data_IF_761666293057
#
_entry.id   IF_761666293057
#
_cell.length_a   1.000
_cell.length_b   1.000
_cell.length_c   1.000
_cell.angle_alpha   90.00
_cell.angle_beta   90.00
_cell.angle_gamma   90.00
#
_symmetry.space_group_name_H-M   'P 1'
#
loop_
_entity.id
_entity.type
_entity.pdbx_description
1 polymer ?
#
# COMPACT_ATOMS: atom_id res chain seq x y z
N UNK A 1 -0.57 -1.14 -22.33
CA UNK A 1 -0.64 -1.00 -20.94
C UNK A 1 -0.38 -2.70 -20.76
N UNK A 2 1.11 -2.83 -20.44
CA UNK A 2 1.28 -5.02 -19.83
C UNK A 2 1.51 -4.58 -18.62
N UNK A 3 0.47 -6.08 -17.78
CA UNK A 3 -0.17 -6.08 -16.99
C UNK A 3 1.38 -7.09 -16.03
N UNK A 4 2.22 -6.31 -15.42
CA UNK A 4 2.96 -7.14 -14.69
C UNK A 4 2.44 -8.17 -13.80
N UNK A 5 3.03 -9.52 -13.76
CA UNK A 5 2.39 -10.65 -12.93
C UNK A 5 3.60 -10.89 -11.64
N UNK A 6 3.03 -11.19 -10.69
CA UNK A 6 3.27 -11.12 -9.21
C UNK A 6 5.09 -11.66 -9.44
N UNK A 7 5.42 -12.43 -10.00
CA UNK A 7 6.87 -12.88 -10.36
C UNK A 7 8.33 -11.63 -10.91
N UNK A 8 7.00 -11.21 -11.59
CA UNK A 8 8.05 -9.59 -12.80
C UNK A 8 8.32 -8.84 -11.38
N UNK A 9 6.80 -8.97 -10.37
CA UNK A 9 6.68 -7.30 -9.78
C UNK A 9 7.95 -7.64 -8.58
N UNK A 10 8.04 -9.02 -7.87
CA UNK A 10 9.07 -9.88 -7.17
C UNK A 10 10.61 -9.54 -7.57
N UNK A 11 10.58 -9.84 -8.66
CA UNK A 11 11.71 -9.55 -9.40
C UNK A 11 11.82 -7.93 -9.41
N UNK A 12 11.13 -7.12 -9.47
CA UNK A 12 11.51 -5.87 -9.89
C UNK A 12 11.50 -4.95 -8.45
N UNK A 13 10.69 -5.27 -7.30
CA UNK A 13 11.38 -4.74 -5.93
C UNK A 13 12.86 -5.80 -5.92
N UNK A 14 13.31 -6.94 -6.18
CA UNK A 14 14.48 -7.03 -5.82
C UNK A 14 15.47 -6.17 -6.54
N UNK A 15 15.25 -5.72 -7.83
CA UNK A 15 16.49 -5.18 -8.43
C UNK A 15 16.51 -3.54 -7.88
N UNK A 16 15.57 -3.22 -7.32
CA UNK A 16 14.90 -1.65 -6.54
C UNK A 16 16.00 -1.89 -5.51
N UNK A 17 16.04 -2.99 -4.77
CA UNK A 17 16.89 -2.97 -3.74
C UNK A 17 18.53 -2.71 -3.64
N UNK A 18 18.83 -3.54 -4.80
CA UNK A 18 20.11 -3.54 -4.92
C UNK A 18 20.84 -2.56 -4.61
N UNK A 19 21.84 -2.30 -4.09
CA UNK A 19 23.32 -1.58 -3.66
C UNK A 19 24.51 -1.59 -4.58
N UNK A 20 24.74 -3.16 -5.39
CA UNK A 20 25.76 -3.59 -6.11
C UNK A 20 25.01 -3.93 -6.95
N UNK A 21 25.58 -4.26 -7.86
CA UNK A 21 25.31 -4.64 -9.35
C UNK A 21 25.22 -6.37 -9.24
N UNK A 22 24.02 -7.14 -9.65
CA UNK A 22 24.07 -8.64 -9.30
C UNK A 22 24.34 -9.59 -10.80
N UNK A 23 24.82 -10.50 -10.91
CA UNK A 23 24.49 -11.47 -12.05
C UNK A 23 23.10 -12.16 -12.23
N UNK A 24 22.82 -12.17 -13.41
CA UNK A 24 21.38 -13.00 -13.68
C UNK A 24 21.61 -14.65 -12.78
N UNK A 25 22.87 -15.27 -12.28
CA UNK A 25 22.99 -16.40 -11.42
C UNK A 25 22.24 -15.98 -10.50
N UNK A 26 22.91 -14.79 -9.39
CA UNK A 26 22.93 -14.70 -7.96
C UNK A 26 21.39 -14.21 -8.07
N UNK A 27 20.68 -13.35 -9.05
CA UNK A 27 19.56 -12.91 -8.89
C UNK A 27 18.23 -14.24 -8.70
N UNK A 28 18.84 -15.42 -9.73
CA UNK A 28 17.81 -16.91 -9.82
C UNK A 28 18.38 -17.35 -8.64
N UNK A 29 19.26 -17.59 -7.80
CA UNK A 29 19.65 -17.90 -6.68
C UNK A 29 18.63 -17.17 -5.29
N UNK A 30 18.86 -16.42 -5.13
CA UNK A 30 18.22 -15.62 -4.15
C UNK A 30 16.81 -15.41 -4.16
N UNK A 31 15.92 -15.25 -5.68
CA UNK A 31 14.96 -15.21 -5.87
C UNK A 31 14.10 -16.75 -6.01
N UNK A 32 15.38 -17.92 -5.87
CA UNK A 32 14.12 -19.41 -6.28
C UNK A 32 14.04 -19.96 -7.45
N UNK A 33 14.50 -18.73 -8.59
CA UNK A 33 13.79 -19.21 -9.87
C UNK A 33 15.06 -19.44 -10.98
N UNK A 34 14.77 -19.90 -12.12
CA UNK A 34 15.72 -20.37 -13.29
C UNK A 34 16.39 -18.95 -13.78
N UNK A 35 17.13 -19.42 -14.40
CA UNK A 35 17.53 -17.83 -15.28
C UNK A 35 17.09 -17.55 -16.59
N UNK A 36 16.49 -19.03 -16.68
CA UNK A 36 15.34 -18.60 -18.16
C UNK A 36 13.90 -17.49 -17.73
N UNK A 37 13.72 -18.21 -16.42
CA UNK A 37 12.71 -17.61 -15.80
C UNK A 37 12.68 -15.69 -15.15
N UNK A 38 14.12 -15.44 -15.14
CA UNK A 38 14.59 -14.14 -14.63
C UNK A 38 14.29 -13.44 -16.06
N UNK A 39 15.16 -14.24 -17.28
CA UNK A 39 15.31 -13.60 -18.49
C UNK A 39 13.79 -12.99 -19.14
N UNK A 40 13.02 -14.17 -19.03
CA UNK A 40 11.33 -13.90 -19.42
C UNK A 40 10.60 -12.76 -18.67
N UNK A 41 11.09 -13.02 -16.71
CA UNK A 41 10.11 -11.64 -16.31
C UNK A 41 10.95 -10.24 -16.77
N UNK A 42 12.25 -10.24 -17.00
CA UNK A 42 12.91 -8.90 -17.39
C UNK A 42 12.84 -8.48 -18.64
N UNK A 43 12.12 -9.10 -19.50
CA UNK A 43 12.11 -9.09 -21.24
C UNK A 43 10.17 -8.32 -20.61
N UNK A 44 9.76 -9.35 -19.71
CA UNK A 44 8.27 -8.28 -19.21
C UNK A 44 8.42 -6.78 -18.37
N UNK A 45 9.25 -6.57 -17.95
CA UNK A 45 9.35 -5.69 -16.84
C UNK A 45 10.02 -4.37 -17.83
N UNK A 46 10.92 -4.92 -18.88
CA UNK A 46 11.61 -4.13 -20.32
C UNK A 46 10.35 -3.50 -21.05
N UNK A 47 9.60 -4.33 -21.69
CA UNK A 47 8.24 -4.37 -22.21
C UNK A 47 7.14 -3.25 -21.67
N UNK A 48 7.09 -3.39 -20.42
CA UNK A 48 6.46 -2.16 -19.75
C UNK A 48 6.97 -0.95 -19.36
N UNK A 49 8.61 -0.90 -19.25
CA UNK A 49 9.41 0.62 -19.67
C UNK A 49 9.36 1.00 -20.89
N UNK A 50 9.08 0.27 -21.67
CA UNK A 50 9.06 0.60 -23.24
C UNK A 50 8.23 2.25 -23.04
N UNK A 51 6.93 2.78 -22.64
CA UNK A 51 7.08 3.77 -23.04
C UNK A 51 7.31 4.71 -22.38
N UNK A 52 8.64 4.66 -21.59
CA UNK A 52 9.54 5.55 -21.00
C UNK A 52 10.65 5.60 -22.04
N UNK A 53 11.00 5.15 -22.36
CA UNK A 53 12.65 4.87 -23.23
C UNK A 53 13.29 4.47 -22.45
N UNK A 54 13.12 3.44 -21.29
CA UNK A 54 13.97 2.98 -20.76
C UNK A 54 14.36 1.36 -20.83
N UNK A 55 15.08 0.50 -20.40
CA UNK A 55 15.29 -0.72 -20.74
C UNK A 55 16.46 -1.09 -19.49
N UNK A 56 16.38 -2.39 -18.85
CA UNK A 56 17.14 -2.75 -18.25
C UNK A 56 17.89 -4.24 -18.59
N UNK A 57 18.71 -3.45 -18.71
CA UNK A 57 20.01 -4.31 -19.60
C UNK A 57 21.28 -5.01 -18.25
N UNK A 58 21.62 -6.10 -18.52
CA UNK A 58 22.29 -7.06 -18.17
C UNK A 58 23.56 -6.99 -18.29
N UNK A 59 24.76 -6.62 -18.23
CA UNK A 59 25.88 -6.42 -18.49
C UNK A 59 26.47 -7.56 -18.12
N UNK A 60 27.56 -8.05 -19.13
CA UNK A 60 28.34 -9.36 -18.83
C UNK A 60 29.55 -9.14 -18.01
N UNK A 61 29.36 -10.02 -17.25
CA UNK A 61 30.19 -10.21 -16.04
C UNK A 61 30.08 -9.34 -14.69
N UNK A 62 29.23 -8.05 -14.77
CA UNK A 62 28.85 -7.58 -14.10
C UNK A 62 27.14 -7.45 -13.64
N UNK A 63 26.61 -7.34 -14.10
CA UNK A 63 25.27 -7.83 -13.89
C UNK A 63 24.77 -6.65 -14.13
N UNK A 64 23.21 -6.70 -13.45
CA UNK A 64 22.18 -5.52 -13.47
C UNK A 64 21.96 -5.08 -12.03
N UNK A 65 22.66 -3.48 -12.59
CA UNK A 65 22.33 -2.66 -11.33
C UNK A 65 21.42 -1.60 -11.60
N UNK A 66 20.22 -1.03 -11.10
CA UNK A 66 19.59 0.56 -12.08
C UNK A 66 20.27 1.62 -11.44
N UNK A 67 20.32 2.24 -12.29
CA UNK A 67 20.27 3.45 -11.87
C UNK A 67 19.02 4.47 -11.01
N UNK A 68 19.64 5.26 -10.25
CA UNK A 68 17.91 6.17 -9.51
C UNK A 68 16.74 6.54 -10.76
N UNK A 69 17.37 7.31 -11.77
CA UNK A 69 16.25 7.85 -12.33
C UNK A 69 15.19 6.08 -12.68
N UNK A 70 15.62 4.78 -13.20
CA UNK A 70 15.38 3.45 -13.34
C UNK A 70 14.32 3.08 -12.09
N UNK A 71 14.78 3.60 -11.13
CA UNK A 71 14.51 2.86 -9.49
C UNK A 71 13.47 3.42 -9.36
N UNK A 72 13.54 5.15 -9.73
CA UNK A 72 12.09 6.10 -9.91
C UNK A 72 10.85 5.37 -10.72
N UNK A 73 11.35 5.11 -11.93
CA UNK A 73 9.90 4.47 -12.88
C UNK A 73 9.60 3.08 -12.64
N UNK A 74 10.58 2.38 -11.59
CA UNK A 74 9.94 1.01 -11.29
C UNK A 74 9.44 1.14 -10.51
N UNK A 75 9.38 1.81 -9.56
CA UNK A 75 8.42 1.94 -8.01
C UNK A 75 7.41 3.13 -8.24
N UNK A 76 7.29 3.43 -9.51
CA UNK A 76 5.72 4.52 -10.53
C UNK A 76 5.23 2.94 -10.96
N UNK A 77 5.98 2.09 -11.82
CA UNK A 77 5.04 0.85 -12.68
C UNK A 77 4.47 0.07 -11.08
N UNK A 78 5.10 -0.13 -10.33
CA UNK A 78 4.71 -1.45 -9.25
C UNK A 78 3.97 -0.50 -8.41
N UNK A 79 3.69 0.59 -8.19
CA UNK A 79 2.33 0.94 -7.42
C UNK A 79 0.99 1.15 -8.72
N UNK A 80 1.31 0.96 -9.70
CA UNK A 80 0.54 0.91 -10.66
C UNK A 80 -0.13 -0.78 -10.93
N UNK A 81 0.82 -1.47 -11.03
CA UNK A 81 0.69 -3.20 -10.69
C UNK A 81 0.00 -3.28 -9.62
N UNK A 82 0.01 -2.89 -8.55
CA UNK A 82 -0.02 -3.36 -7.06
C UNK A 82 -1.49 -3.13 -6.50
N UNK A 83 -1.64 -1.79 -7.43
CA UNK A 83 -3.40 -1.57 -6.84
C UNK A 83 -4.29 -2.32 -7.86
N UNK A 84 -3.87 -2.65 -8.99
CA UNK A 84 -4.95 -3.28 -9.32
C UNK A 84 -5.60 -4.82 -9.25
N UNK A 85 -4.10 -5.52 -8.30
CA UNK A 85 -4.33 -6.74 -8.11
C UNK A 85 -4.37 -7.18 -7.00
N UNK A 86 -4.01 -5.90 -6.08
CA UNK A 86 -4.04 -6.38 -4.63
C UNK A 86 -5.25 -6.58 -3.83
N UNK A 87 -5.20 -8.07 -3.56
CA UNK A 87 -6.18 -8.06 -2.88
C UNK A 87 -6.38 -8.02 -0.96
N UNK A 88 -6.74 -7.18 -1.22
CA UNK A 88 -6.80 -6.72 0.99
C UNK A 88 -7.16 -7.87 1.44
N UNK A 89 -6.34 -8.16 2.49
CA UNK A 89 -6.56 -9.29 3.88
C UNK A 89 -8.16 -8.74 4.22
N UNK A 90 -8.76 -9.43 5.17
CA UNK A 90 -9.38 -8.78 6.09
C UNK A 90 -9.14 -7.37 6.99
N UNK A 91 -7.84 -8.08 7.83
CA UNK A 91 -7.43 -7.25 8.97
C UNK A 91 -7.23 -5.68 8.29
N UNK A 92 -6.13 -6.01 6.79
CA UNK A 92 -6.35 -4.70 5.65
C UNK A 92 -7.21 -3.73 5.51
N UNK A 93 -8.34 -4.76 5.20
CA UNK A 93 -9.89 -3.53 4.77
C UNK A 93 -10.20 -3.07 6.25
N UNK A 94 -10.13 -3.86 7.53
CA UNK A 94 -10.84 -3.05 8.67
C UNK A 94 -9.40 -1.90 9.18
N UNK A 95 -8.61 -1.85 8.96
CA UNK A 95 -7.84 -0.80 9.01
C UNK A 95 -7.96 0.09 8.15
N UNK A 96 -7.99 -0.36 6.76
CA UNK A 96 -8.40 0.97 5.20
C UNK A 96 -9.75 1.91 6.10
N UNK A 97 -10.88 0.89 6.37
CA UNK A 97 -12.23 1.21 6.59
C UNK A 97 -12.08 2.31 7.82
N UNK A 98 -11.40 1.95 8.94
CA UNK A 98 -11.27 2.72 10.38
C UNK A 98 -10.64 4.24 9.72
N UNK A 99 -9.42 4.04 9.11
CA UNK A 99 -8.95 4.95 8.54
C UNK A 99 -9.37 6.05 8.16
N UNK A 100 -10.56 5.51 6.93
CA UNK A 100 -11.61 6.20 6.44
C UNK A 100 -12.27 7.46 7.20
N UNK A 101 -12.98 6.01 7.85
CA UNK A 101 -14.15 6.92 8.75
C UNK A 101 -13.50 8.31 9.82
N UNK A 102 -12.28 8.12 9.66
CA UNK A 102 -11.21 8.95 11.23
C UNK A 102 -10.92 10.08 10.26
N UNK A 103 -10.94 9.79 8.99
CA UNK A 103 -10.72 10.77 8.37
C UNK A 103 -11.64 11.76 7.46
N UNK A 104 -12.69 11.17 6.92
CA UNK A 104 -13.45 11.31 6.04
C UNK A 104 -14.12 12.65 6.74
N UNK A 105 -14.31 13.79 5.75
CA UNK A 105 -15.06 14.92 5.76
C UNK A 105 -16.79 15.04 5.49
N UNK A 106 -16.71 14.05 4.65
CA UNK A 106 -18.05 13.66 3.96
C UNK A 106 -18.87 12.64 5.00
N UNK A 107 -20.08 12.78 4.49
CA UNK A 107 -20.64 11.78 4.98
C UNK A 107 -20.36 10.08 4.38
N UNK A 108 -20.18 9.37 5.18
CA UNK A 108 -19.21 7.92 4.99
C UNK A 108 -20.63 7.04 4.66
N UNK A 109 -20.77 6.39 3.54
CA UNK A 109 -22.01 5.27 3.43
C UNK A 109 -21.39 3.93 3.26
N UNK A 110 -22.07 2.94 3.21
CA UNK A 110 -22.07 1.45 2.55
C UNK A 110 -21.39 1.40 1.47
N UNK A 111 -22.00 2.16 0.75
CA UNK A 111 -21.33 2.22 -0.86
C UNK A 111 -20.28 2.92 -0.96
N UNK A 112 -19.98 3.60 -0.32
CA UNK A 112 -18.55 4.45 -0.57
C UNK A 112 -17.74 3.34 0.09
N UNK A 113 -18.36 2.53 1.12
CA UNK A 113 -17.11 1.67 2.00
C UNK A 113 -16.42 0.21 0.80
N UNK A 114 -17.98 0.08 -0.12
CA UNK A 114 -18.22 -1.26 -0.84
C UNK A 114 -16.75 -0.44 -1.71
N UNK A 115 -16.86 0.90 -2.73
CA UNK A 115 -15.57 1.09 -3.25
C UNK A 115 -14.55 1.50 -3.17
N UNK A 116 -14.17 1.46 -1.83
CA UNK A 116 -13.15 2.16 -1.05
C UNK A 116 -12.15 0.40 -0.91
N UNK A 117 -13.02 -0.65 -0.86
CA UNK A 117 -12.55 -2.23 -0.16
C UNK A 117 -12.78 -2.79 -1.56
N UNK A 118 -13.35 -2.38 -2.63
CA UNK A 118 -13.57 -3.04 -3.55
C UNK A 118 -13.84 -4.84 -3.27
N UNK A 119 -15.04 -4.98 -2.27
CA UNK A 119 -15.37 -6.14 -1.95
C UNK A 119 -17.70 -6.07 -1.38
N UNK A 120 -17.94 -6.76 -1.39
CA UNK A 120 -19.62 -6.72 -1.10
C UNK A 120 -19.79 -6.11 -0.39
N UNK A 121 -21.13 -5.77 0.14
CA UNK A 121 -21.94 -5.12 1.01
C UNK A 121 -21.91 -5.92 2.28
N UNK A 122 -22.23 -7.14 2.11
CA UNK A 122 -22.38 -8.22 3.38
C UNK A 122 -20.72 -8.15 4.04
N UNK A 123 -19.87 -8.53 3.37
CA UNK A 123 -18.16 -8.25 3.50
C UNK A 123 -18.60 -7.12 4.76
N UNK A 124 -18.45 -5.85 3.91
CA UNK A 124 -18.32 -4.21 4.50
C UNK A 124 -18.95 -4.91 6.05
N UNK A 125 -20.44 -5.06 5.76
CA UNK A 125 -21.09 -5.31 6.76
C UNK A 125 -20.22 -6.30 8.15
N UNK A 126 -19.89 -7.37 7.80
CA UNK A 126 -18.52 -8.09 8.60
C UNK A 126 -17.49 -7.23 8.84
N UNK A 127 -16.79 -6.58 8.22
CA UNK A 127 -15.95 -5.83 8.33
C UNK A 127 -16.17 -4.29 9.63
N UNK A 128 -17.32 -3.91 9.58
CA UNK A 128 -17.54 -3.18 10.64
C UNK A 128 -18.29 -3.75 11.63
N UNK A 129 -18.59 -5.01 11.84
CA UNK A 129 -19.03 -5.77 13.29
C UNK A 129 -17.77 -5.80 14.02
N UNK A 130 -16.63 -6.59 13.14
CA UNK A 130 -15.72 -6.58 13.59
C UNK A 130 -14.89 -5.40 14.27
N UNK A 131 -14.93 -4.40 13.51
CA UNK A 131 -14.38 -3.26 13.95
C UNK A 131 -14.82 -2.70 15.32
N UNK A 132 -16.33 -3.08 15.49
CA UNK A 132 -16.93 -2.35 16.66
C UNK A 132 -16.38 -3.66 17.59
N UNK A 133 -16.60 -4.90 17.88
CA UNK A 133 -15.78 -5.89 18.39
C UNK A 133 -14.17 -5.54 18.93
N UNK A 134 -13.28 -5.38 18.12
CA UNK A 134 -11.88 -4.68 18.44
C UNK A 134 -11.81 -3.44 19.02
N UNK A 135 -12.70 -2.33 18.71
CA UNK A 135 -13.05 -1.00 20.16
C UNK A 135 -13.58 -1.47 20.77
N UNK A 136 -14.52 -2.35 21.39
CA UNK A 136 -14.56 -2.76 22.54
C UNK A 136 -13.33 -3.47 23.47
N UNK A 137 -13.33 -4.54 22.64
CA UNK A 137 -12.22 -5.24 23.54
C UNK A 137 -10.56 -4.32 23.92
N UNK A 138 -10.01 -3.25 22.77
CA UNK A 138 -8.98 -3.09 23.09
C UNK A 138 -8.98 -1.62 24.10
N UNK A 139 -10.37 -1.40 24.07
CA UNK A 139 -10.28 0.03 25.39
C UNK A 139 -9.96 1.25 24.87
N UNK A 140 -10.30 1.48 23.81
CA UNK A 140 -9.92 3.09 23.20
C UNK A 140 -10.94 3.74 23.55
N UNK A 141 -11.98 4.00 24.34
CA UNK A 141 -13.13 4.66 24.87
C UNK A 141 -13.55 4.91 23.36
N UNK A 142 -13.46 4.68 21.79
CA UNK A 142 -13.99 4.49 20.69
C UNK A 142 -15.18 3.94 20.56
N UNK A 143 -16.43 4.51 19.77
CA UNK A 143 -17.31 3.35 19.44
C UNK A 143 -17.44 4.23 17.90
N UNK A 144 -17.67 3.11 17.13
CA UNK A 144 -18.57 3.02 15.70
C UNK A 144 -19.90 3.60 15.67
N UNK A 145 -20.33 4.38 15.68
CA UNK A 145 -22.03 4.05 15.17
C UNK A 145 -22.22 4.60 13.52
N UNK A 146 -23.67 4.42 13.24
CA UNK A 146 -24.23 4.78 12.22
C UNK A 146 -25.63 4.91 12.25
N UNK A 147 -25.37 6.53 11.62
CA UNK A 147 -27.41 6.97 11.39
C UNK A 147 -27.50 6.85 9.94
N UNK A 148 -28.78 7.41 9.64
CA UNK A 148 -29.41 7.94 8.24
C UNK A 148 -29.06 9.19 7.59
N UNK A 149 -28.87 9.87 8.81
CA UNK A 149 -28.32 11.42 8.56
C UNK A 149 -26.68 11.24 8.12
N UNK A 150 -26.10 10.82 9.33
CA UNK A 150 -24.91 11.30 9.75
C UNK A 150 -23.70 10.13 8.97
N UNK A 151 -24.37 9.07 8.28
CA UNK A 151 -23.72 7.93 7.97
C UNK A 151 -23.03 6.94 9.01
N UNK A 152 -21.32 6.36 8.79
CA UNK A 152 -20.58 5.76 9.71
C UNK A 152 -20.20 6.71 10.26
N UNK A 153 -19.47 6.77 11.73
CA UNK A 153 -19.01 7.98 12.40
C UNK A 153 -18.81 7.35 13.69
N UNK A 154 -17.49 8.15 14.11
CA UNK A 154 -17.00 7.46 15.46
C UNK A 154 -17.30 8.39 16.64
N UNK A 155 -18.05 7.95 17.59
CA UNK A 155 -18.12 8.59 18.68
C UNK A 155 -17.38 8.41 20.03
N UNK A 156 -16.28 9.37 20.28
CA UNK A 156 -15.79 9.08 21.36
C UNK A 156 -14.80 11.25 21.41
N UNK A 157 -14.28 10.78 22.85
CA UNK A 157 -13.75 12.02 22.63
C UNK A 157 -12.55 12.00 21.81
N UNK A 158 -12.23 13.66 21.44
CA UNK A 158 -11.03 14.20 20.44
C UNK A 158 -9.85 13.47 20.98
N UNK A 159 -9.18 13.68 21.83
CA UNK A 159 -7.98 12.39 22.68
C UNK A 159 -7.82 11.08 21.95
N UNK A 160 -8.86 10.59 22.43
CA UNK A 160 -9.37 9.19 21.94
C UNK A 160 -9.44 8.84 20.90
N UNK A 161 -9.66 9.74 20.12
CA UNK A 161 -9.66 9.77 18.59
C UNK A 161 -8.45 9.53 18.01
N UNK A 162 -7.30 10.61 18.33
CA UNK A 162 -5.71 11.04 17.97
C UNK A 162 -5.46 9.64 18.59
N UNK A 163 -5.73 8.75 19.78
CA UNK A 163 -5.23 7.74 20.28
C UNK A 163 -5.02 6.66 19.31
N UNK A 164 -6.51 6.33 18.90
CA UNK A 164 -6.90 5.50 18.12
C UNK A 164 -6.08 5.38 16.34
N UNK A 165 -5.97 6.39 16.03
CA UNK A 165 -5.82 7.08 15.11
C UNK A 165 -4.12 6.50 14.46
N UNK A 166 -3.63 6.98 15.90
CA UNK A 166 -1.92 6.74 16.17
C UNK A 166 -1.87 5.15 15.93
N UNK A 167 -2.57 4.58 17.31
CA UNK A 167 -2.44 2.96 17.11
C UNK A 167 -2.82 2.18 15.49
N UNK A 168 -3.77 2.99 14.74
CA UNK A 168 -3.89 2.34 13.51
C UNK A 168 -3.04 2.57 12.49
N UNK A 169 -2.29 3.36 12.80
CA UNK A 169 -1.15 4.43 11.68
C UNK A 169 0.05 3.27 12.31
N UNK A 170 0.12 3.06 13.32
CA UNK A 170 1.39 2.42 13.83
C UNK A 170 1.72 0.93 13.33
N UNK A 171 0.15 0.68 13.35
CA UNK A 171 -0.01 -1.02 12.70
C UNK A 171 -0.05 -1.15 11.62
N UNK A 172 -0.30 -0.04 10.43
CA UNK A 172 -0.34 -0.04 9.15
C UNK A 172 0.95 0.39 8.62
N UNK A 173 1.74 1.22 9.24
CA UNK A 173 3.02 1.50 8.45
C UNK A 173 4.55 0.88 9.41
N UNK A 174 4.47 0.42 10.62
CA UNK A 174 5.64 -0.11 11.11
C UNK A 174 4.94 -1.70 11.19
N UNK A 175 4.38 -2.44 11.22
CA UNK A 175 3.69 -4.11 11.00
C UNK A 175 2.84 -4.51 9.77
N UNK A 176 2.31 -3.26 9.47
CA UNK A 176 2.05 -3.81 7.78
C UNK A 176 2.84 -3.74 6.86
N UNK A 177 2.61 -4.34 5.36
CA UNK A 177 3.09 -4.91 4.26
C UNK A 177 3.53 -3.60 3.50
N UNK A 178 4.54 -3.30 3.18
CA UNK A 178 4.91 -2.49 1.84
C UNK A 178 3.52 -2.20 1.11
N UNK A 179 3.09 -3.82 0.37
CA UNK A 179 2.19 -3.37 -0.44
C UNK A 179 0.92 -2.60 -0.02
N UNK A 180 0.48 -3.25 1.24
CA UNK A 180 -0.58 -2.73 1.75
C UNK A 180 -0.02 -0.86 1.89
N UNK A 181 0.50 -0.61 2.23
CA UNK A 181 0.83 1.10 2.31
C UNK A 181 0.83 1.37 1.25
N UNK A 182 1.30 0.71 0.41
CA UNK A 182 1.65 1.62 -1.30
C UNK A 182 -0.01 1.65 -1.65
N UNK A 183 -0.93 0.73 -1.45
CA UNK A 183 -2.47 0.75 -1.91
C UNK A 183 -3.53 1.55 -0.76
N UNK A 184 -3.02 1.92 0.36
CA UNK A 184 -3.66 2.97 1.06
C UNK A 184 -3.03 3.99 0.90
N UNK A 185 -2.26 4.55 0.38
CA UNK A 185 -1.74 5.86 0.17
C UNK A 185 -2.17 6.17 -0.78
N UNK A 186 -2.25 5.09 -2.46
CA UNK A 186 -3.04 5.34 -3.41
C UNK A 186 -4.21 5.63 -3.29
N UNK A 187 -5.11 4.72 -2.73
CA UNK A 187 -6.09 4.91 -1.98
C UNK A 187 -6.86 6.26 -1.61
N UNK A 188 -6.04 6.82 -0.70
CA UNK A 188 -6.10 8.18 -0.09
C UNK A 188 -5.96 9.13 -1.09
N UNK A 189 -4.82 8.84 -1.57
CA UNK A 189 -4.84 10.28 -2.96
C UNK A 189 -6.16 10.74 -3.63
N UNK A 190 -6.62 9.33 -4.40
CA UNK A 190 -7.37 9.88 -4.90
C UNK A 190 -8.63 10.01 -4.32
N UNK A 191 -9.11 9.75 -3.26
CA UNK A 191 -10.22 10.21 -2.04
C UNK A 191 -9.73 11.58 -1.62
N UNK A 192 -8.79 12.44 -1.80
CA UNK A 192 -8.59 13.55 -1.43
C UNK A 192 -7.73 14.47 -2.59
N UNK A 193 -7.83 13.91 -3.68
CA UNK A 193 -7.28 14.75 -4.71
C UNK A 193 -8.11 15.99 -4.61
N UNK A 194 -7.16 16.62 -4.61
CA UNK A 194 -7.22 18.43 -4.12
C UNK A 194 -6.43 19.04 -3.10
N UNK A 195 -6.59 18.77 -2.37
CA UNK A 195 -6.26 18.58 -0.86
C UNK A 195 -4.54 18.13 -0.34
N UNK A 196 -3.42 18.82 -0.85
CA UNK A 196 -2.14 18.45 -0.65
C UNK A 196 -1.74 18.10 0.95
N UNK A 197 -2.53 18.63 1.91
CA UNK A 197 -2.29 18.68 3.30
C UNK A 197 -1.73 17.01 4.40
N UNK A 198 -2.57 16.27 3.03
CA UNK A 198 -2.43 14.85 4.27
C UNK A 198 -0.82 14.03 3.25
N UNK A 199 -0.35 14.17 2.82
CA UNK A 199 0.80 13.80 2.01
C UNK A 199 2.14 14.28 2.62
N UNK A 200 1.90 15.64 3.08
CA UNK A 200 2.60 16.15 3.79
C UNK A 200 2.79 15.95 5.27
N UNK A 201 1.66 16.16 5.79
CA UNK A 201 1.07 15.68 7.14
C UNK A 201 1.77 14.57 7.84
N UNK A 202 1.25 13.21 6.53
CA UNK A 202 2.08 11.80 6.49
C UNK A 202 3.57 11.70 6.80
N UNK A 203 4.28 12.49 5.42
CA UNK A 203 5.48 12.59 5.33
C UNK A 203 6.29 13.21 6.43
N UNK A 204 5.67 14.41 7.00
CA UNK A 204 6.55 15.11 8.31
C UNK A 204 6.10 13.77 9.52
N UNK A 205 5.52 13.23 9.31
CA UNK A 205 5.27 12.47 10.79
C UNK A 205 6.02 11.46 10.40
N UNK A 206 6.23 10.57 9.53
CA UNK A 206 7.09 9.49 9.13
C UNK A 206 8.88 10.16 8.71
N UNK A 207 8.89 11.56 8.54
CA UNK A 207 10.14 11.95 8.61
C UNK A 207 10.64 12.60 10.38
N UNK A 208 9.85 12.36 10.98
CA UNK A 208 10.35 12.78 12.34
C UNK A 208 10.21 11.24 13.17
N UNK A 209 11.08 10.84 12.37
CA UNK A 209 12.14 9.53 13.22
C UNK A 209 12.75 10.42 14.36
N UNK A 210 11.96 9.87 15.85
CA UNK A 210 12.47 10.13 16.78
C UNK A 210 14.23 9.87 17.02
N UNK A 211 14.99 10.02 17.13
CA UNK A 211 16.62 9.01 17.24
C UNK A 211 16.11 8.17 18.66
N UNK A 212 15.94 7.02 18.29
CA UNK A 212 16.48 6.46 19.46
C UNK A 212 17.47 6.46 20.26
N UNK A 213 17.63 6.91 21.51
CA UNK A 213 18.61 7.24 22.54
C UNK A 213 19.05 5.55 23.14
#
# INVERSE_FOLDING_TARGET
>A
MILLDKTSCELLRYLIGLQEAATIMTISRELGQSRRKVYYHLEKINDALADYEEEIVSQPRVGILLTEQQKNLCRELLLHVDTHSYILSANERMQLVSLYICTAKERVTIEKLMDLTDVSRNTVLNDLNDIRNQLTTEQYLVNLYSTKSRGYYLDCHPLNKIQYVHSLLYHIFIEGSQAFVDVLVKKFKELFDGEVLLSHQLQSLLSQQVPLV
#
